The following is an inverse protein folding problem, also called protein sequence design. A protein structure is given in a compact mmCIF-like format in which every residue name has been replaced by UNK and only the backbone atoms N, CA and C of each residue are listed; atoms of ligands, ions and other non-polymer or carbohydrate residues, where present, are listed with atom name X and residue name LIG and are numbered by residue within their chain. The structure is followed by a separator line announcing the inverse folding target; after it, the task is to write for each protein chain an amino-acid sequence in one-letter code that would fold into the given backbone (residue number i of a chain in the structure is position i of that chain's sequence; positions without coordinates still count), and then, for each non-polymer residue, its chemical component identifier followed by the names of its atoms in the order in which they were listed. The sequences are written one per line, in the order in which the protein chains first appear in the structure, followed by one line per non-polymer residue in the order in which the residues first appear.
data_IF_690638758170
#
_entry.id   IF_690638758170
#
_cell.length_a   1.000
_cell.length_b   1.000
_cell.length_c   1.000
_cell.angle_alpha   90.00
_cell.angle_beta   90.00
_cell.angle_gamma   90.00
#
_symmetry.space_group_name_H-M   'P 1'
#
loop_
_entity.id
_entity.type
_entity.pdbx_description
1 polymer ?
#
# COMPACT_ATOMS: atom_id res chain seq x y z
N UNK A 1 10.17 -35.53 9.66
CA UNK A 1 9.99 -35.32 11.21
C UNK A 1 9.06 -33.94 10.83
N UNK A 2 8.08 -33.36 11.47
CA UNK A 2 7.61 -32.25 11.35
C UNK A 2 7.77 -31.36 12.28
N UNK A 3 8.20 -30.35 12.47
CA UNK A 3 8.47 -29.22 13.33
C UNK A 3 7.20 -29.06 13.45
N UNK A 4 6.55 -29.59 14.80
CA UNK A 4 4.90 -28.33 14.64
C UNK A 4 5.89 -26.12 15.41
N UNK A 5 5.31 -26.02 14.49
CA UNK A 5 5.60 -24.50 14.65
C UNK A 5 5.01 -23.92 15.78
N UNK A 6 5.95 -24.12 17.05
CA UNK A 6 4.77 -23.36 18.34
C UNK A 6 4.46 -22.18 17.71
N UNK A 7 2.71 -21.43 17.79
CA UNK A 7 2.32 -20.14 17.36
C UNK A 7 2.96 -19.46 18.15
N UNK A 8 4.09 -18.53 18.37
CA UNK A 8 4.42 -17.22 18.87
C UNK A 8 2.64 -16.50 18.78
N UNK A 9 2.10 -16.04 19.71
CA UNK A 9 1.29 -15.02 19.89
C UNK A 9 1.98 -13.77 20.04
N UNK A 10 1.19 -13.58 18.38
CA UNK A 10 2.24 -11.43 17.91
C UNK A 10 1.50 -10.65 19.18
N UNK A 11 2.34 -10.14 20.20
CA UNK A 11 1.78 -9.15 21.05
C UNK A 11 2.41 -7.99 20.11
N UNK A 12 1.77 -6.99 19.72
CA UNK A 12 1.98 -5.26 18.95
C UNK A 12 1.88 -4.54 20.57
N UNK A 13 3.20 -4.21 20.26
CA UNK A 13 3.70 -2.80 21.54
C UNK A 13 2.73 -1.59 21.42
N UNK A 14 1.78 -1.42 21.56
CA UNK A 14 1.30 -0.24 21.56
C UNK A 14 1.61 1.24 21.35
N UNK A 15 3.07 1.51 22.15
CA UNK A 15 3.56 2.85 22.13
C UNK A 15 3.65 3.22 20.65
N UNK A 16 4.41 2.59 19.56
CA UNK A 16 4.10 3.42 18.21
C UNK A 16 4.37 1.77 17.33
N UNK A 17 3.52 1.76 16.59
CA UNK A 17 3.18 0.65 15.76
C UNK A 17 3.32 1.11 14.31
N UNK A 18 4.71 0.32 13.65
CA UNK A 18 4.99 0.77 12.15
C UNK A 18 4.36 0.17 11.24
N UNK A 19 3.83 0.93 10.58
CA UNK A 19 2.68 0.29 9.24
C UNK A 19 3.05 0.82 7.83
N UNK A 20 3.11 -0.42 7.02
CA UNK A 20 2.97 0.15 5.21
C UNK A 20 2.22 0.06 4.55
N UNK A 21 1.33 0.66 4.02
CA UNK A 21 0.00 0.69 3.36
C UNK A 21 -0.02 0.38 1.52
N UNK A 22 -0.14 -0.84 1.07
CA UNK A 22 -0.37 -0.78 -0.42
C UNK A 22 -2.11 -0.44 -0.95
N UNK A 23 -2.02 0.39 -1.51
CA UNK A 23 -3.28 1.63 -2.18
C UNK A 23 -3.37 0.88 -3.19
N UNK A 24 -3.83 0.22 -3.58
CA UNK A 24 -4.15 -0.38 -5.26
C UNK A 24 -5.35 0.92 -5.74
N UNK A 25 -5.34 1.19 -6.81
CA UNK A 25 -6.08 2.45 -7.72
C UNK A 25 -5.93 1.88 -9.28
N UNK A 26 -7.00 1.83 -9.57
CA UNK A 26 -7.52 2.04 -11.05
C UNK A 26 -8.25 3.15 -11.33
N UNK A 27 -7.80 4.31 -12.47
CA UNK A 27 -9.10 4.73 -13.05
C UNK A 27 -8.82 4.93 -15.05
N UNK A 28 -9.63 4.63 -15.61
CA UNK A 28 -9.66 4.54 -16.92
C UNK A 28 -8.75 5.20 -17.80
N UNK A 29 -8.77 6.70 -17.16
CA UNK A 29 -8.11 7.82 -17.57
C UNK A 29 -6.83 8.17 -17.00
N UNK A 30 -6.87 7.28 -15.27
CA UNK A 30 -5.56 7.69 -14.34
C UNK A 30 -5.80 8.84 -13.48
N UNK A 31 -7.13 9.22 -13.68
CA UNK A 31 -8.05 10.20 -12.97
C UNK A 31 -7.77 10.14 -11.14
N UNK A 32 -7.40 10.19 -10.33
CA UNK A 32 -7.19 10.82 -9.05
C UNK A 32 -8.37 11.59 -8.38
N UNK A 33 -9.46 11.18 -7.86
CA UNK A 33 -10.76 11.57 -7.32
C UNK A 33 -10.16 12.21 -6.32
N UNK A 34 -11.10 13.44 -5.57
CA UNK A 34 -10.62 14.02 -4.40
C UNK A 34 -11.64 13.33 -3.21
N UNK A 35 -11.84 11.80 -3.34
CA UNK A 35 -12.10 11.42 -1.87
C UNK A 35 -10.54 10.94 -1.58
N UNK A 36 -9.66 11.07 -2.55
CA UNK A 36 -8.17 9.76 -2.74
C UNK A 36 -7.33 10.59 -1.53
N UNK A 37 -6.98 11.69 -1.98
CA UNK A 37 -6.56 12.45 -0.65
C UNK A 37 -7.46 13.34 0.39
N UNK A 38 -8.56 12.87 0.52
CA UNK A 38 -9.11 13.49 1.93
C UNK A 38 -9.00 11.70 2.54
N UNK A 39 -8.84 10.57 2.13
CA UNK A 39 -8.71 9.63 3.03
C UNK A 39 -7.06 9.59 3.25
N UNK A 40 -6.15 9.71 2.44
CA UNK A 40 -5.18 9.97 2.68
C UNK A 40 -4.83 10.73 3.93
N UNK A 41 -5.02 11.88 3.80
CA UNK A 41 -5.46 13.63 4.77
C UNK A 41 -5.24 12.81 6.48
N UNK A 42 -6.75 11.75 5.99
CA UNK A 42 -6.95 11.13 7.40
C UNK A 42 -5.98 9.60 7.88
N UNK A 43 -5.57 9.10 7.17
CA UNK A 43 -4.19 8.33 7.50
C UNK A 43 -3.05 9.29 8.19
N UNK A 44 -3.24 10.46 7.41
CA UNK A 44 -1.47 10.65 7.88
C UNK A 44 -1.09 10.50 9.39
N UNK A 45 0.17 9.96 9.57
CA UNK A 45 0.77 10.19 11.04
C UNK A 45 0.02 8.49 11.44
N UNK A 46 -0.32 7.95 10.71
CA UNK A 46 -0.84 6.10 10.93
C UNK A 46 0.13 5.05 10.32
N UNK A 47 0.75 5.71 9.46
CA UNK A 47 1.46 4.83 8.52
C UNK A 47 2.97 5.54 8.59
N UNK A 48 3.63 4.73 7.75
CA UNK A 48 5.36 5.35 7.78
C UNK A 48 5.65 5.10 6.28
N UNK A 49 5.01 3.92 5.61
CA UNK A 49 4.92 3.80 4.33
C UNK A 49 3.68 3.94 3.63
N UNK A 50 3.57 4.01 2.03
CA UNK A 50 1.85 4.40 1.52
C UNK A 50 2.87 3.91 -0.17
N UNK A 51 2.63 2.60 -0.57
CA UNK A 51 2.81 2.76 -2.04
C UNK A 51 1.60 2.22 -2.52
N UNK A 52 1.14 3.68 -3.70
CA UNK A 52 0.38 4.10 -4.59
C UNK A 52 0.47 3.01 -6.04
N UNK A 53 -0.32 2.11 -5.57
CA UNK A 53 0.11 1.04 -7.07
C UNK A 53 -1.14 1.26 -7.69
N UNK A 54 -0.74 2.21 -8.82
CA UNK A 54 -1.57 2.13 -10.23
C UNK A 54 -1.76 0.91 -11.35
N UNK A 55 -3.08 0.26 -11.27
CA UNK A 55 -3.02 -0.35 -12.18
C UNK A 55 -3.53 0.05 -13.43
N UNK A 56 -2.74 0.31 -14.44
CA UNK A 56 -3.38 0.94 -16.03
C UNK A 56 -2.46 2.63 -16.19
N UNK A 57 -3.27 3.74 -15.66
CA UNK A 57 -2.38 4.85 -16.14
C UNK A 57 -2.76 5.42 -14.66
N UNK A 58 -1.80 6.49 -14.05
CA UNK A 58 -1.97 7.27 -13.17
C UNK A 58 -1.59 9.20 -13.96
N UNK A 59 -2.16 9.62 -13.60
CA UNK A 59 -2.13 11.66 -14.68
C UNK A 59 -0.57 11.70 -14.04
N UNK A 60 -0.04 13.05 -14.29
CA UNK A 60 0.90 14.21 -13.40
C UNK A 60 0.07 14.70 -12.50
N UNK A 61 -1.28 14.94 -12.64
CA UNK A 61 -1.93 15.85 -11.79
C UNK A 61 -2.64 14.67 -10.65
N UNK A 62 -2.85 14.20 -10.71
CA UNK A 62 -2.85 12.83 -9.86
C UNK A 62 -1.83 12.33 -9.11
N UNK A 63 -0.82 12.41 -9.50
CA UNK A 63 0.70 12.22 -8.94
C UNK A 63 0.92 13.38 -8.10
N UNK A 64 0.82 14.27 -8.21
CA UNK A 64 1.30 15.99 -8.02
C UNK A 64 0.47 16.08 -6.84
N UNK A 65 -1.26 15.50 -6.78
CA UNK A 65 -2.46 15.47 -6.20
C UNK A 65 -2.00 14.49 -4.35
N UNK A 66 -1.01 14.02 -4.67
CA UNK A 66 -0.96 12.66 -3.50
C UNK A 66 0.71 12.76 -2.92
N UNK A 67 1.13 13.96 -3.95
CA UNK A 67 3.00 13.79 -3.32
C UNK A 67 3.64 13.95 -2.15
N UNK A 68 2.26 14.21 -1.13
CA UNK A 68 2.68 15.01 0.21
C UNK A 68 1.94 13.27 1.38
N UNK A 69 1.34 12.62 0.72
CA UNK A 69 0.72 11.40 1.12
C UNK A 69 1.85 10.50 0.93
N UNK A 70 2.06 9.77 -0.81
CA UNK A 70 2.59 9.16 -0.80
C UNK A 70 3.83 8.75 -1.06
N UNK A 71 4.43 7.90 -0.30
CA UNK A 71 6.44 7.63 -0.52
C UNK A 71 6.71 7.03 -1.64
N UNK A 72 5.71 6.14 -2.31
CA UNK A 72 6.59 5.27 -3.37
C UNK A 72 4.97 4.89 -4.50
N UNK A 73 5.45 5.62 -5.63
CA UNK A 73 4.21 5.00 -7.02
C UNK A 73 4.94 4.51 -7.73
N UNK A 74 3.97 3.16 -7.86
CA UNK A 74 4.25 2.05 -9.00
C UNK A 74 3.31 2.04 -9.40
N UNK A 75 3.70 2.31 -11.24
CA UNK A 75 2.69 1.81 -11.90
C UNK A 75 2.73 0.96 -12.85
N UNK A 76 1.43 -0.01 -13.29
CA UNK A 76 1.62 -1.00 -13.60
C UNK A 76 0.52 -1.22 -14.61
N UNK A 77 0.69 -2.27 -15.77
CA UNK A 77 -0.14 -2.78 -16.67
C UNK A 77 -1.62 -3.74 -15.92
N UNK A 78 -2.83 -2.81 -16.10
CA UNK A 78 -3.99 -3.43 -15.46
C UNK A 78 -4.21 -4.64 -16.40
N UNK A 79 -3.34 -5.70 -15.95
CA UNK A 79 -3.26 -7.58 -16.90
C UNK A 79 -3.18 -8.34 -15.22
N UNK A 80 -3.95 -9.65 -15.57
CA UNK A 80 -3.58 -9.96 -14.09
C UNK A 80 -4.94 -10.80 -13.52
N UNK A 81 -5.10 -11.09 -12.25
CA UNK A 81 -5.93 -10.93 -11.26
C UNK A 81 -6.58 -9.82 -11.14
N UNK A 82 -7.67 -9.71 -10.37
CA UNK A 82 -8.39 -8.17 -10.02
C UNK A 82 -7.58 -7.69 -9.17
N UNK A 83 -7.00 -7.90 -7.95
CA UNK A 83 -6.10 -7.48 -6.86
C UNK A 83 -4.27 -8.23 -6.66
N UNK A 84 -3.86 -7.52 -8.05
CA UNK A 84 -2.37 -8.48 -8.57
C UNK A 84 -1.69 -7.34 -8.08
N UNK A 85 -2.22 -6.52 -8.22
CA UNK A 85 -1.65 -4.87 -7.68
C UNK A 85 -1.19 -4.99 -6.30
N UNK A 86 -1.66 -5.65 -5.42
CA UNK A 86 -1.00 -6.39 -4.12
C UNK A 86 0.44 -6.55 -3.96
N UNK A 87 0.14 -7.45 -4.79
CA UNK A 87 1.37 -8.23 -5.03
C UNK A 87 2.61 -7.62 -5.65
N UNK A 88 2.09 -6.94 -6.81
CA UNK A 88 3.30 -5.63 -7.40
C UNK A 88 3.62 -4.98 -6.15
N UNK A 89 3.42 -4.34 -5.18
CA UNK A 89 3.24 -3.86 -4.20
C UNK A 89 3.94 -4.20 -3.30
N UNK A 90 3.62 -5.78 -2.86
CA UNK A 90 4.77 -6.14 -1.83
C UNK A 90 6.27 -7.24 -2.58
N UNK A 91 6.22 -7.09 -4.20
CA UNK A 91 7.40 -7.35 -4.46
C UNK A 91 7.79 -5.94 -4.67
N UNK A 92 7.58 -4.92 -4.55
CA UNK A 92 8.43 -3.62 -5.00
C UNK A 92 8.92 -3.66 -3.66
N UNK A 93 8.19 -3.22 -2.73
CA UNK A 93 8.77 -3.50 -0.89
C UNK A 93 10.21 -4.17 -0.71
N UNK A 94 9.78 -5.89 -1.40
CA UNK A 94 10.43 -6.74 -1.10
C UNK A 94 10.37 -7.43 0.49
N UNK A 95 11.03 -8.35 1.17
CA UNK A 95 11.05 -8.69 2.24
C UNK A 95 11.62 -8.33 3.00
N UNK A 96 12.86 -7.79 2.87
CA UNK A 96 13.81 -6.60 3.62
C UNK A 96 13.20 -5.45 4.36
N UNK A 97 12.59 -4.78 3.64
CA UNK A 97 11.71 -3.75 3.86
C UNK A 97 10.60 -4.47 4.70
N UNK A 98 9.62 -5.40 4.34
CA UNK A 98 8.57 -5.75 4.84
C UNK A 98 8.60 -6.28 6.28
N UNK A 99 9.56 -6.34 6.33
CA UNK A 99 10.28 -6.95 8.00
C UNK A 99 10.52 -6.04 9.08
N UNK A 100 10.51 -4.77 8.49
CA UNK A 100 10.43 -3.72 9.24
C UNK A 100 9.14 -3.04 9.65
N UNK A 101 8.29 -3.52 9.45
CA UNK A 101 6.83 -3.02 9.96
C UNK A 101 6.11 -3.87 10.54
N UNK A 102 5.06 -3.38 11.61
CA UNK A 102 4.40 -4.53 12.53
C UNK A 102 3.49 -4.78 11.35
N UNK A 103 2.69 -4.07 10.80
CA UNK A 103 1.67 -4.24 10.02
C UNK A 103 1.72 -4.11 8.45
N UNK A 104 1.13 -4.69 7.66
CA UNK A 104 0.70 -4.53 6.45
C UNK A 104 -0.64 -4.26 5.94
N UNK A 105 -0.98 -2.75 5.37
CA UNK A 105 -2.14 -2.83 5.36
C UNK A 105 -2.48 -2.98 3.42
N UNK A 106 -3.36 -3.87 3.39
CA UNK A 106 -3.65 -3.85 1.57
C UNK A 106 -4.64 -3.18 1.43
N UNK A 107 -5.14 -1.78 1.23
CA UNK A 107 -6.18 -0.91 1.11
C UNK A 107 -6.60 -0.78 -0.22
N UNK A 108 -8.03 -1.56 -0.97
CA UNK A 108 -8.37 -1.44 -2.18
C UNK A 108 -9.29 0.27 -2.02
N UNK A 109 -9.45 0.53 -3.47
CA UNK A 109 -10.45 1.58 -3.91
C UNK A 109 -11.53 0.26 -4.48
N UNK A 110 -12.89 0.82 -4.45
CA UNK A 110 -13.90 0.73 -4.75
C UNK A 110 -14.83 1.29 -5.79
#
# INVERSE_FOLDING_TARGET
MNKLIEREEMILNKDKLKRAIIFLFYDKDGIVDDYIPTLFQGLKGFYDKLCFVANGKLSEEGKEKLKDYVTDFLVRENKGFDVWGYKAGLEFFGWEELEKYDEVILMNYT
#
